data_IF_449486858435
#
_entry.id   IF_449486858435
#
_cell.length_a   1.000
_cell.length_b   1.000
_cell.length_c   1.000
_cell.angle_alpha   90.00
_cell.angle_beta   90.00
_cell.angle_gamma   90.00
#
_symmetry.space_group_name_H-M   'P 1'
#
loop_
_entity.id
_entity.type
_entity.pdbx_description
1 polymer ?
#
# COMPACT_ATOMS: atom_id res chain seq x y z
N UNK A 1 -2.44 -10.16 22.23
CA UNK A 1 -0.78 -10.79 21.35
C UNK A 1 -0.76 -9.85 20.57
N UNK A 2 0.14 -9.25 20.49
CA UNK A 2 0.79 -8.58 19.45
C UNK A 2 1.29 -9.20 18.03
N UNK A 3 0.56 -9.09 16.65
CA UNK A 3 1.42 -9.66 15.84
C UNK A 3 1.55 -8.62 15.00
N UNK A 4 3.15 -8.77 13.91
CA UNK A 4 3.60 -8.02 13.53
C UNK A 4 4.10 -8.75 12.25
N UNK A 5 4.86 -8.29 11.25
CA UNK A 5 4.93 -8.75 10.31
C UNK A 5 6.42 -7.83 9.32
N UNK A 6 7.32 -8.89 9.21
CA UNK A 6 8.04 -8.76 8.26
C UNK A 6 7.57 -8.87 6.53
N UNK A 7 8.32 -7.60 5.66
CA UNK A 7 7.32 -7.92 4.51
C UNK A 7 8.18 -7.55 3.07
N UNK A 8 9.25 -8.50 3.04
CA UNK A 8 10.31 -7.87 2.25
C UNK A 8 9.88 -8.43 0.45
N UNK A 9 10.46 -7.49 -0.28
CA UNK A 9 10.25 -7.95 -2.16
C UNK A 9 11.36 -8.71 -2.24
N UNK A 10 11.13 -9.89 -2.91
CA UNK A 10 12.20 -10.36 -3.23
C UNK A 10 12.93 -10.46 -4.48
N UNK A 11 13.67 -9.05 -4.95
CA UNK A 11 13.83 -8.33 -5.82
C UNK A 11 15.89 -8.28 -6.28
N UNK A 12 16.04 -8.49 -4.75
CA UNK A 12 17.38 -8.40 -4.58
C UNK A 12 17.76 -9.12 -3.31
N UNK A 13 19.19 -9.12 -2.67
CA UNK A 13 19.42 -9.81 -1.41
C UNK A 13 19.22 -8.25 -0.10
N UNK A 14 18.69 -8.94 0.67
CA UNK A 14 18.39 -7.90 1.95
C UNK A 14 19.90 -7.29 2.31
N UNK A 15 19.28 -6.10 3.11
CA UNK A 15 20.54 -5.21 3.60
C UNK A 15 20.36 -4.95 4.97
N UNK A 16 21.41 -4.08 5.31
CA UNK A 16 21.34 -4.07 6.99
C UNK A 16 20.31 -3.27 7.46
N UNK A 17 19.60 -2.22 6.90
CA UNK A 17 18.50 -2.22 7.29
C UNK A 17 16.97 -2.65 7.21
N UNK A 18 17.01 -3.87 5.90
CA UNK A 18 16.10 -4.78 6.02
C UNK A 18 16.10 -6.13 7.56
N UNK A 19 17.55 -6.45 7.80
CA UNK A 19 17.57 -6.76 9.16
C UNK A 19 16.57 -6.23 10.17
N UNK A 20 17.59 -5.03 10.42
CA UNK A 20 17.11 -4.33 11.56
C UNK A 20 15.43 -4.03 11.60
N UNK A 21 14.93 -3.92 10.31
CA UNK A 21 13.42 -3.74 9.84
C UNK A 21 12.75 -5.61 10.61
N UNK A 22 13.13 -6.39 10.25
CA UNK A 22 13.25 -7.66 10.32
C UNK A 22 12.93 -8.12 12.12
N UNK A 23 14.55 -7.65 12.69
CA UNK A 23 14.46 -7.49 14.15
C UNK A 23 13.67 -7.09 14.97
N UNK A 24 13.51 -5.54 14.84
CA UNK A 24 12.58 -4.88 15.43
C UNK A 24 11.46 -5.82 15.62
N UNK A 25 10.57 -5.74 14.16
CA UNK A 25 9.37 -6.60 13.81
C UNK A 25 9.37 -8.07 14.57
N UNK A 26 10.24 -9.12 14.84
CA UNK A 26 10.37 -10.12 15.41
C UNK A 26 10.46 -9.79 16.99
N UNK A 27 11.04 -8.76 17.41
CA UNK A 27 11.39 -8.32 19.00
C UNK A 27 10.13 -7.74 19.62
N UNK A 28 9.16 -6.95 18.76
CA UNK A 28 8.14 -6.33 19.24
C UNK A 28 6.81 -7.00 19.62
N UNK A 29 6.90 -8.35 18.78
CA UNK A 29 5.83 -8.89 18.44
C UNK A 29 5.51 -10.54 19.07
N UNK A 30 4.75 -10.66 20.09
CA UNK A 30 3.92 -12.07 20.52
C UNK A 30 4.20 -13.15 19.06
N UNK A 31 3.61 -12.67 18.04
CA UNK A 31 3.77 -13.47 16.98
C UNK A 31 4.37 -12.78 15.89
N UNK A 32 5.38 -13.17 15.38
CA UNK A 32 6.19 -12.77 14.06
C UNK A 32 5.44 -13.00 12.74
N UNK A 33 5.12 -12.76 11.88
CA UNK A 33 4.83 -13.06 10.50
C UNK A 33 6.05 -12.80 9.17
N UNK A 34 6.13 -13.63 8.43
CA UNK A 34 6.82 -13.25 7.33
C UNK A 34 6.14 -12.87 5.49
N UNK A 35 5.74 -12.07 4.99
CA UNK A 35 5.12 -12.04 4.20
C UNK A 35 5.80 -11.73 2.58
N UNK A 36 5.50 -12.20 1.57
CA UNK A 36 6.74 -12.12 0.63
C UNK A 36 5.81 -11.25 -0.98
N UNK A 37 6.02 -9.66 -0.63
CA UNK A 37 5.97 -9.02 -1.42
C UNK A 37 6.56 -8.97 -3.12
N UNK A 38 5.88 -9.84 -3.54
CA UNK A 38 6.19 -10.21 -5.02
C UNK A 38 5.26 -9.94 -6.21
N UNK A 39 4.82 -9.01 -5.90
CA UNK A 39 3.74 -8.69 -7.14
C UNK A 39 4.54 -8.25 -8.33
N UNK A 40 5.65 -7.28 -8.44
CA UNK A 40 6.48 -6.95 -9.11
C UNK A 40 7.19 -8.45 -9.67
N UNK A 41 6.36 -9.15 -10.11
CA UNK A 41 6.72 -10.35 -11.38
C UNK A 41 8.14 -9.66 -11.85
N UNK A 42 8.25 -8.80 -12.62
CA UNK A 42 9.44 -8.55 -13.67
C UNK A 42 10.99 -8.84 -12.43
N UNK A 43 10.82 -8.24 -11.46
CA UNK A 43 11.68 -7.92 -10.81
C UNK A 43 12.10 -9.52 -10.28
N UNK A 44 10.69 -9.85 -8.62
CA UNK A 44 10.72 -11.28 -8.18
C UNK A 44 11.74 -12.20 -9.00
N UNK A 45 12.16 -13.28 -8.23
CA UNK A 45 13.15 -13.89 -8.03
C UNK A 45 13.43 -15.15 -7.25
N UNK A 46 12.78 -16.64 -7.56
CA UNK A 46 13.16 -17.53 -6.63
C UNK A 46 14.16 -17.54 -5.91
N UNK A 47 14.99 -17.27 -6.56
CA UNK A 47 16.62 -17.41 -5.85
C UNK A 47 16.68 -16.16 -4.98
N UNK A 48 15.66 -14.87 -4.59
CA UNK A 48 16.00 -14.03 -3.64
C UNK A 48 15.39 -14.13 -2.27
N UNK A 49 13.87 -14.96 -2.96
CA UNK A 49 13.58 -15.40 -2.03
C UNK A 49 13.54 -16.10 -1.00
N UNK A 50 14.26 -17.39 -1.59
CA UNK A 50 15.32 -18.79 -0.95
C UNK A 50 16.21 -17.94 -0.01
N UNK A 51 16.98 -16.64 -0.50
CA UNK A 51 18.16 -16.04 0.09
C UNK A 51 17.82 -15.29 1.38
N UNK A 52 16.23 -14.59 1.15
CA UNK A 52 15.61 -13.71 2.16
C UNK A 52 15.61 -15.22 3.61
N UNK A 53 14.90 -16.32 3.45
CA UNK A 53 14.32 -17.03 4.08
C UNK A 53 15.41 -17.21 5.16
N UNK A 54 16.95 -17.74 4.19
CA UNK A 54 18.26 -18.12 4.55
C UNK A 54 18.84 -17.16 5.78
N UNK A 55 18.93 -16.03 5.00
CA UNK A 55 19.02 -14.76 5.86
C UNK A 55 18.31 -14.71 7.02
N UNK A 56 17.55 -14.54 7.23
CA UNK A 56 16.40 -14.42 8.29
C UNK A 56 16.56 -15.41 9.32
N UNK A 57 16.92 -16.67 8.77
CA UNK A 57 17.24 -17.48 9.88
C UNK A 57 18.65 -17.49 10.30
N UNK A 58 19.60 -17.02 9.57
CA UNK A 58 20.66 -16.83 9.97
C UNK A 58 21.05 -15.66 11.23
N UNK A 59 20.03 -15.01 11.29
CA UNK A 59 19.84 -14.04 12.30
C UNK A 59 19.06 -14.53 13.58
N UNK A 60 18.54 -15.82 12.93
CA UNK A 60 18.30 -16.34 14.81
C UNK A 60 16.33 -16.00 14.42
N UNK A 61 15.74 -15.53 13.46
CA UNK A 61 14.33 -15.61 13.58
C UNK A 61 13.40 -16.66 13.07
N UNK A 62 12.00 -17.05 13.66
CA UNK A 62 11.49 -18.03 13.10
C UNK A 62 10.07 -17.31 12.97
N UNK A 63 9.51 -17.55 11.95
CA UNK A 63 8.01 -18.26 11.79
C UNK A 63 7.06 -19.06 11.54
N UNK A 64 5.67 -18.67 11.37
CA UNK A 64 5.05 -19.69 10.99
C UNK A 64 4.78 -19.88 9.84
N UNK A 65 4.95 -21.08 8.74
CA UNK A 65 4.37 -21.66 7.86
C UNK A 65 3.15 -22.22 7.49
N UNK A 66 2.55 -22.23 5.75
CA UNK A 66 2.98 -21.21 4.52
C UNK A 66 3.08 -19.59 5.08
N UNK A 67 4.47 -19.11 4.41
CA UNK A 67 4.47 -18.03 4.25
C UNK A 67 3.62 -17.70 2.67
N UNK A 68 2.72 -16.34 3.65
CA UNK A 68 1.92 -15.63 2.30
C UNK A 68 2.47 -15.07 1.18
N UNK A 69 2.58 -15.01 -0.09
CA UNK A 69 2.89 -14.30 -1.15
C UNK A 69 1.52 -13.77 -1.61
N UNK A 70 1.99 -12.28 -1.98
CA UNK A 70 1.40 -11.26 -2.74
C UNK A 70 0.51 -11.78 -3.84
N UNK A 71 1.53 -12.43 -4.66
CA UNK A 71 1.30 -13.18 -5.92
C UNK A 71 0.47 -14.02 -6.10
N UNK A 72 -0.30 -14.56 -5.14
CA UNK A 72 -1.28 -15.71 -4.63
C UNK A 72 -2.17 -15.45 -4.39
N UNK A 73 -2.49 -14.00 -4.49
CA UNK A 73 -3.58 -13.32 -3.75
C UNK A 73 -4.69 -12.16 -5.07
N UNK A 74 -3.72 -12.35 -5.91
CA UNK A 74 -4.59 -11.79 -7.12
C UNK A 74 -5.95 -12.02 -7.58
N UNK A 75 -6.80 -13.06 -7.04
CA UNK A 75 -8.44 -13.00 -6.78
C UNK A 75 -8.73 -12.49 -5.59
N UNK A 76 -8.06 -12.18 -4.60
CA UNK A 76 -8.77 -11.53 -3.03
C UNK A 76 -8.53 -9.91 -3.65
N UNK A 77 -7.59 -9.44 -4.32
CA UNK A 77 -6.97 -8.14 -4.48
C UNK A 77 -7.98 -7.61 -5.75
N UNK A 78 -8.28 -8.58 -6.87
CA UNK A 78 -9.72 -8.29 -7.56
C UNK A 78 -10.76 -8.15 -7.47
N UNK A 79 -11.33 -9.02 -5.87
CA UNK A 79 -12.15 -8.80 -5.61
C UNK A 79 -12.89 -7.75 -4.69
N UNK A 80 -11.60 -7.15 -4.40
CA UNK A 80 -11.64 -6.03 -3.67
C UNK A 80 -11.65 -4.47 -4.83
N UNK A 81 -11.39 -4.66 -5.19
CA UNK A 81 -11.40 -3.82 -6.37
C UNK A 81 -12.51 -3.76 -7.22
N UNK A 82 -13.26 -5.03 -7.57
CA UNK A 82 -14.72 -5.31 -8.15
C UNK A 82 -15.50 -4.47 -6.93
N UNK A 83 -15.44 -4.59 -5.80
CA UNK A 83 -16.53 -3.87 -4.47
C UNK A 83 -16.09 -2.62 -4.73
N UNK A 84 -14.81 -1.56 -4.88
CA UNK A 84 -14.72 -0.30 -5.08
C UNK A 84 -15.04 -0.04 -6.26
N UNK A 85 -15.49 -1.00 -7.22
CA UNK A 85 -15.67 -0.48 -8.46
C UNK A 85 -17.52 -0.24 -8.39
N UNK A 86 -17.87 -1.46 -7.83
CA UNK A 86 -19.46 -1.15 -8.10
C UNK A 86 -20.09 -0.16 -6.98
N UNK A 87 -18.93 0.37 -6.22
CA UNK A 87 -19.36 1.54 -5.01
C UNK A 87 -19.34 2.67 -5.52
N UNK A 88 -19.03 2.62 -7.07
CA UNK A 88 -18.45 4.31 -7.79
C UNK A 88 -17.11 5.01 -7.19
N UNK A 89 -16.50 4.42 -6.69
CA UNK A 89 -15.29 4.95 -5.93
C UNK A 89 -14.24 4.94 -6.69
N UNK A 90 -13.83 3.99 -7.50
CA UNK A 90 -12.77 3.59 -8.24
C UNK A 90 -12.91 4.35 -10.09
N UNK A 91 -11.80 4.73 -10.65
CA UNK A 91 -12.00 5.58 -11.91
C UNK A 91 -10.42 5.16 -12.84
N UNK A 92 -10.77 4.86 -13.91
CA UNK A 92 -9.61 4.98 -14.44
C UNK A 92 -9.09 6.21 -14.66
N UNK A 93 -7.51 5.78 -14.79
CA UNK A 93 -6.76 6.90 -15.04
C UNK A 93 -5.75 6.41 -16.27
N UNK A 94 -5.40 7.33 -16.99
CA UNK A 94 -4.36 7.18 -18.55
C UNK A 94 -3.10 8.09 -18.08
N UNK A 95 -3.21 9.12 -17.05
CA UNK A 95 -1.98 9.85 -16.85
C UNK A 95 -0.25 9.08 -16.80
N UNK A 96 0.36 9.30 -17.44
CA UNK A 96 1.96 9.21 -17.31
C UNK A 96 2.36 10.17 -16.13
N UNK A 97 3.00 10.39 -15.24
CA UNK A 97 4.17 11.02 -14.07
C UNK A 97 3.97 12.71 -15.19
N UNK A 98 4.83 12.42 -16.31
CA UNK A 98 5.16 13.73 -17.09
C UNK A 98 3.15 14.41 -17.44
N UNK A 99 2.55 14.01 -17.15
CA UNK A 99 1.23 14.31 -17.14
C UNK A 99 0.68 15.28 -16.10
N UNK A 100 1.32 14.42 -15.25
CA UNK A 100 0.44 14.87 -13.42
C UNK A 100 1.80 16.07 -13.40
N UNK A 101 2.77 16.05 -13.95
CA UNK A 101 4.19 17.15 -13.23
C UNK A 101 3.54 18.16 -14.23
N UNK A 102 3.20 17.91 -15.64
CA UNK A 102 2.50 19.12 -16.41
C UNK A 102 1.52 20.16 -15.64
N UNK A 103 0.46 19.46 -15.14
CA UNK A 103 -1.13 19.90 -14.88
C UNK A 103 -0.31 20.36 -12.98
N UNK A 104 0.80 19.95 -12.33
CA UNK A 104 0.85 20.54 -11.56
C UNK A 104 1.76 21.85 -11.82
N UNK A 105 2.48 21.95 -12.92
CA UNK A 105 3.36 22.83 -13.21
C UNK A 105 1.88 24.23 -14.22
N UNK A 106 1.26 24.38 -13.94
CA UNK A 106 0.25 24.92 -14.08
C UNK A 106 -0.19 26.23 -13.35
N UNK A 107 -0.12 27.65 -12.99
CA UNK A 107 -0.21 28.41 -12.22
C UNK A 107 -1.79 27.64 -11.39
N UNK A 108 -2.05 27.48 -10.02
CA UNK A 108 -3.13 26.99 -9.47
C UNK A 108 -2.68 27.97 -7.98
N UNK A 109 -3.39 29.32 -7.69
CA UNK A 109 -3.61 29.66 -6.45
C UNK A 109 -3.96 28.99 -5.43
N UNK A 110 -2.76 28.66 -4.12
CA UNK A 110 -3.27 27.97 -3.59
C UNK A 110 -3.52 26.98 -3.29
N UNK A 111 -2.56 25.62 -3.95
CA UNK A 111 -3.22 24.77 -4.05
C UNK A 111 -2.15 23.21 -3.59
N UNK A 112 -2.17 22.56 -2.80
CA UNK A 112 -0.63 21.75 -2.41
C UNK A 112 -0.43 20.90 -3.37
N UNK A 113 0.91 20.96 -3.87
CA UNK A 113 1.34 19.99 -5.12
C UNK A 113 1.72 18.94 -4.43
N UNK A 114 2.37 18.71 -3.35
CA UNK A 114 2.63 17.30 -2.58
C UNK A 114 2.60 17.16 -1.17
N UNK A 115 1.85 15.94 -1.68
CA UNK A 115 1.39 15.11 -0.05
C UNK A 115 2.14 14.11 0.55
N UNK A 116 2.29 13.11 1.71
CA UNK A 116 3.26 12.29 2.35
C UNK A 116 3.90 11.45 1.23
N UNK A 117 3.13 10.98 0.31
CA UNK A 117 3.51 9.96 -0.95
C UNK A 117 4.04 10.97 -2.36
N UNK A 118 4.37 11.96 -1.98
CA UNK A 118 4.82 12.81 -3.37
C UNK A 118 3.63 13.61 -4.09
N UNK A 119 3.66 14.08 -5.18
CA UNK A 119 2.94 14.99 -6.07
C UNK A 119 1.41 14.48 -5.76
N UNK A 120 0.75 15.25 -5.07
CA UNK A 120 -0.85 14.85 -5.34
C UNK A 120 -1.48 14.94 -6.90
N UNK A 121 -2.30 13.64 -6.92
CA UNK A 121 -2.51 13.54 -8.66
C UNK A 121 -4.17 15.17 -8.76
N UNK A 122 -3.71 15.63 -9.68
CA UNK A 122 -4.85 16.90 -9.88
C UNK A 122 -6.22 16.42 -10.32
N UNK A 123 -6.53 15.43 -9.75
CA UNK A 123 -7.79 14.91 -11.06
C UNK A 123 -8.22 14.88 -12.20
N UNK A 124 -7.15 15.03 -13.12
CA UNK A 124 -7.55 15.23 -14.87
C UNK A 124 -8.37 13.86 -14.88
N UNK A 125 -8.57 12.80 -14.79
CA UNK A 125 -9.38 11.70 -15.27
C UNK A 125 -10.34 11.47 -14.21
N UNK A 126 -10.53 12.04 -13.50
CA UNK A 126 -11.61 11.85 -12.58
C UNK A 126 -13.13 11.99 -13.27
N UNK A 127 -13.58 12.51 -13.65
CA UNK A 127 -14.34 13.06 -14.61
C UNK A 127 -14.99 12.55 -15.55
N UNK A 128 -13.83 12.15 -16.21
CA UNK A 128 -14.21 10.98 -18.09
C UNK A 128 -15.19 9.69 -17.50
N UNK A 129 -15.64 9.71 -19.11
CA UNK A 129 -16.73 8.71 -18.65
C UNK A 129 -16.13 7.22 -18.05
N UNK A 130 -17.04 6.50 -16.92
CA UNK A 130 -16.64 5.37 -16.40
C UNK A 130 -17.38 4.07 -17.33
N UNK A 131 -16.52 2.94 -17.65
CA UNK A 131 -17.00 2.09 -17.78
C UNK A 131 -17.76 1.64 -17.30
N UNK A 132 -18.66 0.69 -17.88
CA UNK A 132 -19.97 -0.24 -16.95
C UNK A 132 -18.91 -1.47 -16.36
N UNK A 133 -18.18 -2.04 -16.41
CA UNK A 133 -17.53 -3.04 -16.07
C UNK A 133 -15.92 -2.84 -15.24
N UNK A 134 -15.69 -3.22 -14.72
CA UNK A 134 -14.24 -3.04 -13.96
C UNK A 134 -13.03 -3.66 -15.21
N UNK A 135 -12.29 -2.42 -15.57
CA UNK A 135 -11.12 -2.83 -16.91
C UNK A 135 -10.40 -3.65 -16.18
N UNK A 136 -9.61 -4.11 -17.31
CA UNK A 136 -8.23 -4.92 -17.05
C UNK A 136 -7.78 -4.33 -17.44
N UNK A 137 -5.97 -4.35 -16.79
CA UNK A 137 -4.90 -3.92 -17.62
C UNK A 137 -4.68 -2.09 -17.44
N UNK A 138 -5.37 -1.39 -16.78
CA UNK A 138 -5.93 0.07 -16.58
C UNK A 138 -5.06 0.46 -15.40
N UNK A 139 -4.79 1.61 -14.82
CA UNK A 139 -4.79 2.23 -13.77
C UNK A 139 -6.06 2.75 -13.19
N UNK A 140 -6.14 2.01 -12.01
CA UNK A 140 -7.17 2.93 -11.42
C UNK A 140 -7.20 3.59 -9.88
N UNK A 141 -7.72 4.45 -9.85
CA UNK A 141 -7.51 5.47 -8.46
C UNK A 141 -8.83 5.48 -7.82
N UNK A 142 -8.48 6.15 -6.55
CA UNK A 142 -9.61 5.72 -5.48
C UNK A 142 -10.06 7.56 -5.81
N UNK A 143 -11.19 7.97 -6.29
CA UNK A 143 -11.87 8.89 -5.53
C UNK A 143 -11.94 9.06 -4.16
N UNK A 144 -10.77 10.23 -3.62
CA UNK A 144 -10.75 10.77 -2.44
C UNK A 144 -11.99 11.40 -2.14
N UNK A 145 -12.28 12.32 -2.62
CA UNK A 145 -13.21 12.95 -2.43
C UNK A 145 -14.95 12.32 -1.77
N UNK A 146 -15.23 10.76 -2.94
CA UNK A 146 -16.56 9.94 -2.74
C UNK A 146 -15.91 9.07 -1.12
N UNK A 147 -14.92 8.52 -1.39
CA UNK A 147 -14.14 7.72 -0.41
C UNK A 147 -14.54 7.86 1.34
N UNK A 148 -14.18 9.10 1.49
CA UNK A 148 -14.27 9.80 2.57
C UNK A 148 -15.88 9.91 3.15
N UNK A 149 -16.97 10.01 2.33
CA UNK A 149 -18.09 9.76 2.38
C UNK A 149 -18.81 8.48 3.14
N UNK A 150 -17.94 7.13 2.80
CA UNK A 150 -18.33 6.12 3.64
C UNK A 150 -17.75 5.98 4.54
N UNK A 151 -16.55 6.73 5.00
CA UNK A 151 -15.60 6.76 6.05
C UNK A 151 -16.63 7.18 7.50
N UNK A 152 -16.29 6.97 8.96
CA UNK A 152 -16.53 7.73 10.16
C UNK A 152 -15.89 8.95 9.52
N UNK A 153 -16.32 9.69 10.60
CA UNK A 153 -15.76 10.92 10.81
C UNK A 153 -13.76 11.16 11.05
N UNK A 154 -14.11 10.16 12.08
CA UNK A 154 -12.33 10.19 12.50
C UNK A 154 -11.84 8.67 12.29
N UNK A 155 -10.72 9.04 11.82
CA UNK A 155 -9.93 7.53 12.08
C UNK A 155 -8.13 8.18 12.23
N UNK A 156 -7.85 7.03 13.81
CA UNK A 156 -7.01 7.47 14.27
C UNK A 156 -5.94 6.07 14.53
N UNK A 157 -4.97 5.99 14.92
CA UNK A 157 -3.96 5.09 15.38
C UNK A 157 -3.14 6.12 15.98
N UNK A 158 -2.49 5.19 16.98
CA UNK A 158 -1.52 5.13 17.86
C UNK A 158 -0.21 4.68 17.68
N UNK A 159 0.43 5.67 17.93
CA UNK A 159 2.15 5.32 17.68
C UNK A 159 2.83 5.15 19.07
N UNK A 160 3.54 3.64 19.36
CA UNK A 160 4.11 3.05 20.24
C UNK A 160 5.72 3.43 20.36
N UNK A 161 6.02 3.55 19.42
CA UNK A 161 7.67 4.18 18.67
C UNK A 161 8.26 5.12 20.13
N UNK A 162 9.43 5.58 20.29
CA UNK A 162 9.96 6.37 20.57
C UNK A 162 9.72 7.99 20.28
N UNK A 163 9.25 8.25 18.88
CA UNK A 163 9.32 9.17 18.16
C UNK A 163 7.70 9.03 18.07
N UNK A 164 7.46 10.84 18.12
CA UNK A 164 5.82 10.95 18.20
C UNK A 164 4.82 10.17 18.79
N UNK A 165 5.10 9.34 20.04
CA UNK A 165 4.14 8.73 20.60
C UNK A 165 3.07 9.35 21.00
N UNK A 166 1.90 8.65 21.05
CA UNK A 166 0.86 8.42 21.17
C UNK A 166 -0.89 8.49 19.73
N UNK A 167 -1.69 9.23 20.48
CA UNK A 167 -2.99 8.97 19.34
C UNK A 167 -2.49 9.92 18.45
N UNK A 168 -3.17 9.63 17.17
CA UNK A 168 -2.87 10.52 16.06
C UNK A 168 -4.46 10.42 15.01
N UNK A 169 -4.78 11.44 14.80
CA UNK A 169 -5.97 11.59 14.33
C UNK A 169 -6.15 12.44 12.90
N UNK A 170 -6.13 11.29 11.85
CA UNK A 170 -6.60 11.68 10.45
C UNK A 170 -7.67 13.21 10.06
N UNK A 171 -7.11 13.75 9.42
CA UNK A 171 -8.20 15.14 9.11
C UNK A 171 -8.98 14.62 7.78
N UNK A 172 -10.00 13.94 7.54
CA UNK A 172 -10.40 13.10 6.50
C UNK A 172 -10.71 13.74 5.44
N UNK A 173 -11.39 15.29 6.34
CA UNK A 173 -11.86 16.07 5.14
C UNK A 173 -10.95 17.12 4.24
N UNK A 174 -9.92 17.04 4.82
CA UNK A 174 -9.04 17.89 4.22
C UNK A 174 -7.72 16.74 3.36
N UNK A 175 -7.99 15.33 3.63
CA UNK A 175 -7.52 14.28 2.85
C UNK A 175 -8.15 14.58 1.32
N UNK A 176 -8.64 14.80 0.45
CA UNK A 176 -8.61 15.11 -0.86
C UNK A 176 -7.68 16.31 -1.45
N UNK A 177 -7.27 17.44 -0.63
CA UNK A 177 -6.43 18.09 -0.71
C UNK A 177 -5.26 17.98 -0.49
N UNK A 178 -4.74 17.27 0.82
CA UNK A 178 -3.59 17.25 1.61
C UNK A 178 -3.06 15.45 0.71
N UNK A 179 -3.65 14.79 0.39
CA UNK A 179 -3.71 13.28 -0.06
C UNK A 179 -3.57 12.98 -2.05
N UNK A 180 -4.83 13.60 -1.94
CA UNK A 180 -5.40 13.23 -3.25
C UNK A 180 -5.95 11.77 -3.92
N UNK A 181 -6.52 11.51 -4.70
CA UNK A 181 -6.57 9.87 -5.79
C UNK A 181 -5.41 9.85 -5.72
N UNK A 182 -5.45 8.48 -4.84
CA UNK A 182 -4.32 7.20 -4.43
C UNK A 182 -4.55 6.30 -6.03
N UNK A 183 -3.43 5.93 -6.76
CA UNK A 183 -3.75 4.60 -7.42
C UNK A 183 -3.93 3.01 -6.41
N UNK A 184 -5.07 2.46 -6.81
CA UNK A 184 -5.42 1.39 -6.32
C UNK A 184 -5.06 -0.02 -6.92
N UNK A 185 -5.08 0.26 -8.49
CA UNK A 185 -4.52 -0.57 -9.45
C UNK A 185 -3.48 -0.03 -10.39
N UNK A 186 -2.73 -0.81 -10.83
CA UNK A 186 -1.75 -0.61 -11.49
C UNK A 186 -1.63 -1.43 -12.99
N UNK A 187 -1.84 -0.48 -14.00
CA UNK A 187 -1.82 -1.88 -14.97
C UNK A 187 -1.26 -2.76 -15.30
N UNK A 188 0.30 -2.67 -15.26
CA UNK A 188 1.22 -3.75 -15.06
C UNK A 188 1.38 -5.24 -14.00
N UNK A 189 0.82 -4.76 -12.80
CA UNK A 189 0.86 -5.47 -11.64
C UNK A 189 -0.67 -5.81 -11.25
N UNK A 190 -2.19 -5.14 -11.77
CA UNK A 190 -3.17 -5.39 -11.59
C UNK A 190 -3.75 -5.08 -10.43
N UNK A 191 -2.64 -4.38 -9.44
CA UNK A 191 -2.82 -4.30 -7.70
C UNK A 191 -2.02 -3.48 -7.72
N UNK A 192 -2.31 -2.62 -6.32
CA UNK A 192 -1.00 -1.79 -6.25
C UNK A 192 -0.77 -1.96 -4.84
N UNK A 193 0.89 -2.02 -4.34
CA UNK A 193 1.00 -1.86 -2.71
C UNK A 193 -0.12 -1.54 -1.89
N UNK A 194 -0.40 -0.10 -2.01
CA UNK A 194 -1.37 0.52 -0.96
C UNK A 194 -2.73 -0.46 -0.83
N UNK A 195 -3.16 -1.29 -1.96
CA UNK A 195 -4.45 -1.92 -1.84
C UNK A 195 -4.03 -3.33 -1.15
N UNK A 196 -2.74 -4.11 -1.86
CA UNK A 196 -2.39 -5.03 -1.11
C UNK A 196 -2.15 -5.42 0.48
N UNK A 197 -1.02 -4.54 1.07
CA UNK A 197 -0.79 -4.55 2.27
C UNK A 197 -1.86 -3.94 3.05
N UNK A 198 -3.23 -3.03 2.92
CA UNK A 198 -4.10 -3.32 3.95
C UNK A 198 -4.71 -4.67 3.75
N UNK A 199 -5.52 -5.27 2.84
CA UNK A 199 -5.94 -6.51 2.63
C UNK A 199 -5.34 -7.44 3.30
N UNK A 200 -3.61 -7.97 3.17
CA UNK A 200 -3.51 -8.49 3.26
C UNK A 200 -2.73 -8.76 4.86
N UNK A 201 -2.09 -7.45 6.04
CA UNK A 201 -2.59 -6.75 7.21
C UNK A 201 -3.49 -7.21 7.97
N UNK A 202 -4.98 -7.16 7.21
CA UNK A 202 -6.26 -7.32 7.63
C UNK A 202 -6.71 -8.64 7.73
N UNK A 203 -6.20 -9.63 6.92
CA UNK A 203 -6.03 -11.13 6.76
C UNK A 203 -5.08 -11.86 7.44
N UNK A 204 -4.12 -10.60 7.97
CA UNK A 204 -3.28 -11.72 8.83
C UNK A 204 -3.63 -11.31 10.01
N UNK A 205 -3.77 -10.24 10.43
CA UNK A 205 -4.56 -10.16 11.61
C UNK A 205 -3.58 -9.35 12.47
N UNK A 206 -2.93 -8.60 11.29
CA UNK A 206 -1.85 -7.33 11.62
C UNK A 206 -2.00 -6.69 12.71
N UNK A 207 -1.38 -6.41 14.59
CA UNK A 207 -2.01 -5.43 15.38
C UNK A 207 -1.31 -4.45 15.16
N UNK A 208 0.09 -4.91 14.76
CA UNK A 208 1.30 -3.53 15.09
C UNK A 208 2.13 -3.56 13.90
N UNK A 209 2.41 -2.10 12.87
CA UNK A 209 2.97 -2.28 12.13
C UNK A 209 4.43 -1.33 12.68
N UNK A 210 5.46 -2.17 12.21
CA UNK A 210 6.94 -1.56 12.68
C UNK A 210 7.46 -1.05 11.02
N UNK A 211 8.41 0.25 10.95
CA UNK A 211 9.03 0.87 10.15
C UNK A 211 9.86 0.98 10.65
N UNK A 212 11.22 0.87 10.31
CA UNK A 212 12.54 1.43 10.65
C UNK A 212 12.87 2.46 9.65
#
# INVERSE_FOLDING_TARGET
MIRTRFAPSPTGPLHLGHAYAALVAHDYGDQFLIRMEDLDQSRARAQWEAQIYDDLHWLGLTWPTPVMRQSDRMPVYRAALQKLWDQGLLYPCTCTRRDIDAALSAPQEGALHYGPDGPIYPGTCRDKQRPAQLPDGENLRLDMAKAIQHLPETLSFTETGPVHTGAHSLNLSAAPQTIGDIVRARRDMGTSYHLSVVLDDADQKITHVTRG
#
